data_IF_534102892963
#
_entry.id   IF_534102892963
#
_cell.length_a   1.000
_cell.length_b   1.000
_cell.length_c   1.000
_cell.angle_alpha   90.00
_cell.angle_beta   90.00
_cell.angle_gamma   90.00
#
_symmetry.space_group_name_H-M   'P 1'
#
loop_
_entity.id
_entity.type
_entity.pdbx_description
1 polymer ?
#
# COMPACT_ATOMS: atom_id res chain seq x y z
N UNK A 1 -2.79 32.09 6.65
CA UNK A 1 -2.30 32.43 5.83
C UNK A 1 -1.81 34.54 6.03
N UNK A 2 -1.85 34.62 6.76
CA UNK A 2 -1.47 36.15 6.95
C UNK A 2 -0.44 37.12 5.93
N UNK A 3 0.60 36.04 6.28
CA UNK A 3 1.78 36.10 5.90
C UNK A 3 2.28 35.85 4.30
N UNK A 4 1.47 35.26 3.35
CA UNK A 4 1.96 35.10 1.88
C UNK A 4 1.54 35.81 1.30
N UNK A 5 0.23 36.88 1.25
CA UNK A 5 -0.04 37.97 0.16
C UNK A 5 1.45 39.18 0.66
N UNK A 6 1.98 39.38 1.55
CA UNK A 6 2.66 40.33 1.53
C UNK A 6 4.16 39.77 0.78
N UNK A 7 4.56 38.11 1.03
CA UNK A 7 5.10 37.52 0.39
C UNK A 7 5.52 38.04 -1.04
N UNK A 8 4.45 37.42 -1.61
CA UNK A 8 4.30 37.51 -3.15
C UNK A 8 4.79 39.11 -3.44
N UNK A 9 4.05 40.04 -2.78
CA UNK A 9 3.90 41.48 -3.54
C UNK A 9 5.25 42.04 -4.26
N UNK A 10 5.10 42.11 -5.53
CA UNK A 10 6.71 42.74 -5.83
C UNK A 10 7.01 41.59 -6.87
N UNK A 11 6.62 40.33 -6.71
CA UNK A 11 7.20 38.91 -6.85
C UNK A 11 6.67 38.27 -8.18
N UNK A 12 5.47 38.80 -8.31
CA UNK A 12 4.06 38.19 -9.12
C UNK A 12 3.38 39.60 -9.59
N UNK A 13 2.86 39.29 -10.79
CA UNK A 13 1.67 40.65 -11.29
C UNK A 13 0.50 41.02 -10.17
N UNK A 14 0.84 42.53 -9.97
CA UNK A 14 -0.24 42.42 -9.32
C UNK A 14 -1.80 42.57 -9.04
N UNK A 15 -2.26 41.72 -10.60
CA UNK A 15 -3.51 41.21 -10.54
C UNK A 15 -3.47 40.13 -10.30
N UNK A 16 -2.61 39.24 -10.17
CA UNK A 16 -2.48 37.57 -9.50
C UNK A 16 -2.53 38.09 -7.62
N UNK A 17 -1.76 38.85 -7.42
CA UNK A 17 -1.91 39.38 -6.08
C UNK A 17 -3.56 39.54 -5.34
N UNK A 18 -3.96 40.46 -6.35
CA UNK A 18 -5.39 40.72 -6.12
C UNK A 18 -6.29 39.38 -6.34
N UNK A 19 -6.24 38.67 -7.84
CA UNK A 19 -7.11 37.65 -7.30
C UNK A 19 -7.11 36.39 -6.02
N UNK A 20 -5.81 36.45 -5.89
CA UNK A 20 -5.14 35.87 -4.89
C UNK A 20 -5.90 36.15 -3.38
N UNK A 21 -5.88 37.23 -3.20
CA UNK A 21 -6.25 38.08 -2.33
C UNK A 21 -7.93 38.14 -2.08
N UNK A 22 -8.50 38.15 -3.09
CA UNK A 22 -9.66 38.08 -3.69
C UNK A 22 -10.45 36.61 -2.86
N UNK A 23 -9.90 35.65 -3.50
CA UNK A 23 -9.84 34.26 -3.47
C UNK A 23 -9.84 33.54 -1.46
N UNK A 24 -8.87 34.75 -0.68
CA UNK A 24 -8.96 34.56 0.29
C UNK A 24 -9.67 34.97 1.24
N UNK A 25 -10.18 36.22 1.24
CA UNK A 25 -10.98 36.63 1.60
C UNK A 25 -12.43 36.22 1.07
N UNK A 26 -12.94 35.18 0.18
CA UNK A 26 -14.08 34.56 0.06
C UNK A 26 -13.82 33.34 1.33
N UNK A 27 -12.79 32.95 1.13
CA UNK A 27 -12.66 31.64 1.91
C UNK A 27 -12.75 32.31 3.56
N UNK A 28 -12.26 32.98 3.80
CA UNK A 28 -12.31 33.33 4.89
C UNK A 28 -13.76 34.13 5.34
N UNK A 29 -14.46 34.62 4.81
CA UNK A 29 -15.51 34.41 5.07
C UNK A 29 -16.53 33.02 5.31
N UNK A 30 -16.44 32.80 4.37
CA UNK A 30 -16.94 31.32 4.22
C UNK A 30 -16.75 30.20 5.21
N UNK A 31 -15.55 30.62 6.06
CA UNK A 31 -15.22 29.95 7.80
C UNK A 31 -16.30 30.32 8.73
N UNK A 32 -16.29 31.18 8.75
CA UNK A 32 -16.65 32.08 9.54
C UNK A 32 -18.04 30.50 10.64
N UNK A 33 -18.14 30.95 11.43
CA UNK A 33 -19.20 29.95 12.18
C UNK A 33 -20.53 30.70 12.33
N UNK A 34 -21.29 31.58 11.56
CA UNK A 34 -22.21 32.41 11.86
C UNK A 34 -22.42 33.38 10.12
N UNK A 35 -22.85 33.57 9.58
CA UNK A 35 -23.04 33.92 8.36
C UNK A 35 -24.20 35.21 8.05
N UNK A 36 -24.43 35.74 8.30
CA UNK A 36 -25.42 37.18 7.96
C UNK A 36 -25.80 37.91 6.22
N UNK A 37 -26.61 38.47 5.99
CA UNK A 37 -26.64 39.15 4.96
C UNK A 37 -25.74 39.93 4.63
N UNK A 38 -25.03 40.39 5.35
CA UNK A 38 -23.77 41.35 5.11
C UNK A 38 -22.90 40.44 4.76
N UNK A 39 -22.41 39.23 5.71
CA UNK A 39 -21.36 38.18 5.23
C UNK A 39 -21.57 38.14 3.57
N UNK A 40 -23.06 37.36 3.35
CA UNK A 40 -23.17 36.83 2.45
C UNK A 40 -22.81 38.09 0.82
N UNK A 41 -23.16 39.12 1.10
CA UNK A 41 -23.00 39.80 0.33
C UNK A 41 -21.55 40.58 0.31
N UNK A 42 -20.64 40.52 1.18
CA UNK A 42 -18.94 40.56 1.32
C UNK A 42 -18.38 38.96 0.01
N UNK A 43 -19.32 37.89 0.15
CA UNK A 43 -18.90 36.52 -0.52
C UNK A 43 -19.11 36.22 -1.46
N UNK A 44 -20.30 36.89 -2.01
CA UNK A 44 -20.47 37.31 -3.58
C UNK A 44 -19.41 38.90 -3.88
N UNK A 45 -19.18 39.50 -3.17
CA UNK A 45 -17.92 40.41 -3.67
C UNK A 45 -16.71 39.69 -4.07
N UNK A 46 -16.23 39.27 -2.68
CA UNK A 46 -14.97 38.41 -3.12
C UNK A 46 -15.41 37.58 -4.36
N UNK A 47 -15.71 36.48 -4.53
CA UNK A 47 -16.05 35.79 -5.69
C UNK A 47 -16.20 36.36 -7.07
N UNK A 48 -17.01 37.63 -7.29
CA UNK A 48 -16.76 38.43 -8.47
C UNK A 48 -15.28 38.86 -8.66
N UNK A 49 -14.70 39.31 -7.79
CA UNK A 49 -13.36 40.47 -7.85
C UNK A 49 -12.53 39.35 -7.66
N UNK A 50 -12.44 37.88 -7.46
CA UNK A 50 -11.35 36.93 -7.96
C UNK A 50 -11.90 36.24 -9.20
N UNK A 51 -13.24 35.97 -9.99
CA UNK A 51 -13.71 35.73 -11.16
C UNK A 51 -13.07 36.68 -12.04
N UNK A 52 -13.16 37.83 -11.95
CA UNK A 52 -12.35 39.21 -12.58
C UNK A 52 -10.59 39.02 -12.68
N UNK A 53 -10.40 39.02 -11.46
CA UNK A 53 -8.82 39.08 -11.69
C UNK A 53 -8.33 37.61 -11.79
N UNK A 54 -8.76 36.90 -11.78
CA UNK A 54 -7.66 35.39 -12.30
C UNK A 54 -7.69 35.15 -13.64
N UNK A 55 -8.10 35.88 -14.49
CA UNK A 55 -8.11 35.66 -15.72
C UNK A 55 -6.36 35.84 -16.11
N UNK A 56 -5.51 36.77 -15.55
CA UNK A 56 -4.41 36.98 -15.34
C UNK A 56 -3.24 35.50 -15.33
N UNK A 57 -3.91 34.43 -14.86
CA UNK A 57 -3.23 33.22 -14.67
C UNK A 57 -3.55 32.78 -16.17
N UNK A 58 -4.49 33.00 -17.20
CA UNK A 58 -4.18 32.49 -17.94
C UNK A 58 -3.33 33.60 -19.46
N UNK A 59 -3.82 34.53 -19.00
CA UNK A 59 -2.89 35.92 -19.82
C UNK A 59 -1.41 35.35 -19.90
N UNK A 60 -0.86 35.31 -18.43
CA UNK A 60 0.81 34.86 -18.34
C UNK A 60 0.99 33.55 -18.61
N UNK A 61 0.04 32.59 -19.05
CA UNK A 61 0.27 31.21 -19.46
C UNK A 61 0.62 30.00 -17.98
N UNK A 62 0.08 30.73 -17.51
CA UNK A 62 -0.11 29.44 -16.14
C UNK A 62 -0.68 28.65 -16.30
N UNK A 63 -2.05 29.01 -17.25
CA UNK A 63 -2.84 28.08 -17.25
C UNK A 63 -3.93 28.23 -18.83
N UNK A 64 -3.31 28.03 -19.67
CA UNK A 64 -3.61 28.70 -21.19
C UNK A 64 -4.90 27.84 -21.40
N UNK A 65 -5.58 27.00 -21.06
CA UNK A 65 -6.51 26.45 -21.45
C UNK A 65 -7.56 27.05 -20.04
N UNK A 66 -7.63 27.85 -19.53
CA UNK A 66 -8.38 28.67 -18.44
C UNK A 66 -8.37 27.90 -16.96
N UNK A 67 -9.10 28.52 -16.10
CA UNK A 67 -9.38 27.79 -14.83
C UNK A 67 -10.02 27.04 -14.72
N UNK A 68 -10.64 25.99 -15.18
CA UNK A 68 -11.79 25.01 -14.98
C UNK A 68 -11.41 23.86 -13.89
N UNK A 69 -11.46 24.48 -12.72
CA UNK A 69 -10.59 23.18 -11.49
C UNK A 69 -12.29 23.10 -10.76
N UNK A 70 -12.13 21.78 -10.49
CA UNK A 70 -13.55 21.98 -9.80
C UNK A 70 -14.21 22.49 -8.79
N UNK A 71 -12.62 22.83 -8.08
CA UNK A 71 -12.68 22.96 -6.83
C UNK A 71 -13.34 24.48 -6.69
N UNK A 72 -12.77 25.54 -7.98
CA UNK A 72 -12.68 27.03 -8.20
C UNK A 72 -14.48 26.64 -8.21
N UNK A 73 -14.52 25.80 -9.58
CA UNK A 73 -16.18 25.78 -9.83
C UNK A 73 -17.64 26.09 -8.42
N UNK A 74 -16.97 24.82 -7.87
CA UNK A 74 -17.16 24.76 -6.42
C UNK A 74 -17.89 26.35 -5.93
N UNK A 75 -17.27 27.30 -5.83
CA UNK A 75 -16.83 28.65 -5.42
C UNK A 75 -18.48 29.18 -5.20
N UNK A 76 -19.19 29.13 -6.78
CA UNK A 76 -19.99 29.88 -7.54
C UNK A 76 -21.42 29.35 -6.11
N UNK A 77 -21.08 27.84 -5.62
CA UNK A 77 -22.17 27.22 -4.80
C UNK A 77 -22.27 27.36 -3.61
N UNK A 78 -21.23 28.45 -3.12
CA UNK A 78 -21.02 28.60 -1.31
C UNK A 78 -22.37 29.06 -0.90
N UNK A 79 -23.27 30.00 -1.86
CA UNK A 79 -23.94 31.30 -0.72
C UNK A 79 -25.51 30.23 -1.29
N UNK A 80 -25.52 29.67 -1.81
CA UNK A 80 -26.90 28.29 -2.02
C UNK A 80 -26.67 27.86 -0.95
N UNK A 81 -25.97 27.09 -1.15
CA UNK A 81 -25.77 26.36 -0.52
C UNK A 81 -25.57 26.95 1.80
N UNK A 82 -25.01 27.90 2.13
CA UNK A 82 -25.33 28.37 3.29
C UNK A 82 -26.58 28.92 3.54
N UNK A 83 -27.48 29.08 2.63
CA UNK A 83 -28.53 29.43 2.84
C UNK A 83 -29.96 28.33 2.78
N UNK A 84 -29.38 27.01 2.28
CA UNK A 84 -29.79 25.79 2.21
C UNK A 84 -29.33 25.07 3.89
N UNK A 85 -28.31 25.04 4.06
CA UNK A 85 -27.53 24.16 5.09
C UNK A 85 -26.96 24.69 5.95
N UNK A 86 -26.76 26.25 6.04
CA UNK A 86 -26.00 27.21 7.12
C UNK A 86 -24.52 26.94 7.06
N UNK A 87 -24.12 27.88 7.70
CA UNK A 87 -22.38 28.27 7.95
C UNK A 87 -21.73 26.62 7.82
N UNK A 88 -20.95 26.55 7.27
CA UNK A 88 -19.89 25.37 7.37
C UNK A 88 -18.98 25.19 8.32
N UNK A 89 -18.70 26.19 9.13
CA UNK A 89 -18.31 26.06 10.59
C UNK A 89 -16.63 25.98 10.42
N UNK A 90 -16.08 26.51 9.41
CA UNK A 90 -14.62 25.87 8.43
C UNK A 90 -14.70 24.80 8.25
N UNK A 91 -15.33 23.44 8.79
CA UNK A 91 -14.76 22.69 8.08
C UNK A 91 -14.89 22.25 6.39
N UNK A 92 -13.87 21.42 6.35
CA UNK A 92 -13.60 21.34 5.00
C UNK A 92 -13.03 19.80 4.87
N UNK A 93 -13.02 19.26 3.62
CA UNK A 93 -12.72 17.86 3.51
C UNK A 93 -11.27 17.47 3.54
N UNK A 94 -10.79 18.17 3.81
CA UNK A 94 -9.15 18.03 4.40
C UNK A 94 -9.48 17.78 5.81
N UNK A 95 -10.39 17.67 6.62
CA UNK A 95 -10.71 17.54 8.22
C UNK A 95 -11.30 16.27 7.86
N UNK A 96 -12.54 15.73 7.36
CA UNK A 96 -13.26 14.62 7.33
C UNK A 96 -12.25 13.29 6.35
N UNK A 97 -11.18 13.95 5.33
CA UNK A 97 -10.77 12.97 5.06
C UNK A 97 -9.40 12.75 5.97
N UNK A 98 -8.62 13.26 6.30
CA UNK A 98 -8.03 13.21 7.54
C UNK A 98 -7.97 12.07 8.29
N UNK A 99 -9.25 12.33 9.34
CA UNK A 99 -10.14 11.02 9.86
C UNK A 99 -10.43 9.96 8.81
N UNK A 100 -11.22 10.08 7.73
CA UNK A 100 -11.20 9.10 6.49
C UNK A 100 -9.70 8.07 6.65
N UNK A 101 -8.80 8.76 6.51
CA UNK A 101 -7.28 7.82 6.46
C UNK A 101 -7.12 6.96 7.71
N UNK A 102 -7.32 8.03 9.21
CA UNK A 102 -7.36 6.95 10.31
C UNK A 102 -8.01 5.74 10.81
N UNK A 103 -9.52 6.33 10.03
CA UNK A 103 -10.76 5.18 10.66
C UNK A 103 -10.82 4.17 9.66
N UNK A 104 -10.36 4.48 8.37
CA UNK A 104 -10.75 3.45 6.89
C UNK A 104 -9.51 3.16 6.16
N UNK A 105 -9.18 4.64 5.54
CA UNK A 105 -7.64 3.62 4.62
C UNK A 105 -6.38 2.43 5.34
N UNK A 106 -6.10 3.31 6.82
CA UNK A 106 -4.68 2.65 7.47
C UNK A 106 -5.54 1.59 7.65
N UNK A 107 -6.72 1.19 8.51
CA UNK A 107 -7.49 0.27 8.91
C UNK A 107 -7.82 -1.05 7.77
N UNK A 108 -8.37 -0.40 6.39
CA UNK A 108 -8.48 -1.22 5.84
C UNK A 108 -7.03 -1.78 4.99
N UNK A 109 -5.85 -1.16 5.08
CA UNK A 109 -4.66 -1.61 4.84
C UNK A 109 -4.40 -2.58 5.57
N UNK A 110 -3.93 -2.50 6.73
CA UNK A 110 -3.76 -3.80 7.85
C UNK A 110 -4.29 -4.69 8.29
N UNK A 111 -5.93 -5.18 7.77
CA UNK A 111 -6.49 -5.75 7.77
C UNK A 111 -6.41 -7.10 6.22
N UNK A 112 -6.78 -8.29 6.46
CA UNK A 112 -6.41 -9.03 5.70
C UNK A 112 -7.55 -8.97 4.28
N UNK A 113 -7.98 -8.25 4.69
CA UNK A 113 -8.85 -7.74 3.13
C UNK A 113 -10.26 -8.60 3.02
N UNK A 114 -10.29 -9.62 3.92
CA UNK A 114 -11.20 -10.80 4.01
C UNK A 114 -12.63 -10.26 5.29
N UNK A 115 -13.46 -10.16 4.70
CA UNK A 115 -14.56 -9.74 5.67
C UNK A 115 -14.65 -8.52 6.97
N UNK A 116 -13.17 -7.41 6.07
CA UNK A 116 -12.35 -6.70 6.67
C UNK A 116 -13.10 -5.78 7.57
N UNK A 117 -14.40 -5.18 7.57
CA UNK A 117 -15.17 -4.36 8.35
C UNK A 117 -15.12 -4.85 9.81
N UNK A 118 -15.21 -6.07 9.86
CA UNK A 118 -15.20 -6.22 11.54
C UNK A 118 -13.43 -5.83 12.14
N UNK A 119 -12.74 -6.12 11.25
CA UNK A 119 -11.54 -6.41 11.55
C UNK A 119 -10.90 -4.83 11.76
N UNK A 120 -11.83 -3.52 10.76
CA UNK A 120 -11.22 -2.68 10.74
C UNK A 120 -12.12 -1.78 12.07
N UNK A 121 -13.13 -2.28 12.63
CA UNK A 121 -13.71 -1.75 13.49
C UNK A 121 -12.84 -2.37 15.11
N UNK A 122 -12.30 -3.29 15.31
CA UNK A 122 -11.78 -3.52 16.13
C UNK A 122 -10.24 -3.00 16.35
N UNK A 123 -9.56 -2.97 15.09
CA UNK A 123 -8.55 -1.94 15.08
C UNK A 123 -8.47 -0.32 15.45
N UNK A 124 -9.96 0.39 15.11
CA UNK A 124 -10.33 1.65 15.58
C UNK A 124 -10.38 1.53 16.57
N UNK A 125 -11.34 0.71 17.58
CA UNK A 125 -11.44 0.41 18.89
C UNK A 125 -10.34 0.36 19.85
N UNK A 126 -9.17 -0.30 19.20
CA UNK A 126 -8.24 -0.68 19.55
C UNK A 126 -6.68 0.88 19.87
N UNK A 127 -6.68 1.50 18.27
CA UNK A 127 -6.52 2.68 18.96
C UNK A 127 -7.39 3.84 19.80
N UNK A 128 -8.28 3.95 19.70
CA UNK A 128 -8.59 4.66 21.04
C UNK A 128 -8.95 4.44 22.06
N UNK A 129 -8.53 3.14 22.39
CA UNK A 129 -8.34 2.61 23.89
C UNK A 129 -7.17 3.19 24.08
N UNK A 130 -5.99 3.25 23.36
CA UNK A 130 -4.38 3.36 23.81
C UNK A 130 -4.40 4.74 23.57
N UNK A 131 -5.24 5.99 22.91
CA UNK A 131 -5.24 6.77 22.70
C UNK A 131 -5.67 7.79 24.27
N UNK A 132 -7.01 6.78 24.67
CA UNK A 132 -7.73 6.68 26.12
C UNK A 132 -6.54 6.92 27.18
N UNK A 133 -5.49 5.49 26.90
CA UNK A 133 -5.09 5.21 28.24
C UNK A 133 -3.66 6.21 27.62
N UNK A 134 -3.25 6.68 27.05
CA UNK A 134 -1.94 7.36 26.86
C UNK A 134 -2.27 8.84 27.64
N UNK A 135 -3.96 9.46 27.13
CA UNK A 135 -3.98 10.96 27.84
C UNK A 135 -4.27 10.53 29.21
N UNK A 136 -5.12 9.76 29.57
CA UNK A 136 -5.09 9.42 31.00
C UNK A 136 -3.42 9.25 32.06
N UNK A 137 -2.58 8.52 31.20
CA UNK A 137 -1.38 8.24 32.28
C UNK A 137 -0.68 9.83 31.77
N UNK A 138 -0.93 10.66 30.89
CA UNK A 138 0.00 12.12 30.94
C UNK A 138 -0.76 12.72 31.68
N UNK A 139 -2.39 12.57 31.96
CA UNK A 139 -3.24 13.52 33.13
C UNK A 139 -2.52 13.40 34.47
N UNK A 140 -2.16 11.91 34.76
CA UNK A 140 -1.75 11.32 35.93
C UNK A 140 -0.02 12.06 36.10
N UNK A 141 1.02 12.57 34.94
CA UNK A 141 2.13 13.01 34.84
C UNK A 141 3.13 12.06 34.92
N UNK A 142 2.36 10.30 34.29
CA UNK A 142 3.03 9.59 34.57
C UNK A 142 4.05 9.30 33.05
N UNK A 143 3.69 10.04 32.50
CA UNK A 143 4.45 10.10 30.71
C UNK A 143 5.63 11.36 30.18
N UNK A 144 5.24 12.29 31.71
CA UNK A 144 6.34 13.31 31.52
C UNK A 144 8.25 13.30 31.91
N UNK A 145 8.39 12.52 32.19
CA UNK A 145 9.37 11.67 32.65
C UNK A 145 10.34 11.37 31.20
N UNK A 146 11.36 11.41 31.24
CA UNK A 146 12.04 10.91 30.44
C UNK A 146 12.06 9.49 30.23
N UNK A 147 12.51 8.69 29.53
CA UNK A 147 12.20 7.54 29.63
C UNK A 147 14.09 6.84 29.85
N UNK A 148 14.91 8.23 29.07
CA UNK A 148 16.10 7.58 29.24
C UNK A 148 16.52 8.86 30.30
N UNK A 149 17.17 8.20 30.86
CA UNK A 149 18.21 8.57 32.79
C UNK A 149 18.87 10.24 31.76
N UNK A 150 19.48 11.33 32.38
CA UNK A 150 20.03 12.01 31.30
C UNK A 150 21.36 11.56 32.17
N UNK A 151 21.91 11.78 30.88
CA UNK A 151 23.55 11.47 30.77
C UNK A 151 23.33 9.65 29.51
N UNK A 152 22.67 9.21 29.05
CA UNK A 152 22.82 7.93 28.58
C UNK A 152 22.70 8.29 26.79
N UNK A 153 23.45 8.85 26.08
CA UNK A 153 23.25 8.70 24.85
C UNK A 153 22.41 7.66 24.24
N UNK A 154 21.06 8.02 23.40
CA UNK A 154 20.44 6.40 23.49
C UNK A 154 21.47 6.05 21.73
N UNK A 155 21.88 4.93 22.17
CA UNK A 155 22.56 4.17 20.99
C UNK A 155 21.22 3.74 19.86
N UNK A 156 21.73 4.22 18.91
CA UNK A 156 20.82 4.69 17.27
C UNK A 156 20.19 3.11 17.35
N UNK A 157 19.24 3.14 17.71
CA UNK A 157 18.59 1.46 17.25
C UNK A 157 18.62 1.80 15.66
N UNK A 158 19.14 0.96 14.91
CA UNK A 158 19.17 0.82 13.12
C UNK A 158 17.63 0.70 13.30
N UNK A 159 16.88 2.18 12.57
CA UNK A 159 15.74 1.72 11.76
C UNK A 159 14.73 0.89 12.78
N UNK A 160 14.02 2.14 13.39
CA UNK A 160 12.13 2.02 13.81
C UNK A 160 11.92 3.16 12.76
N UNK A 161 11.40 2.34 11.28
CA UNK A 161 10.64 2.83 10.34
C UNK A 161 10.32 4.20 10.89
N UNK A 162 10.75 5.18 10.24
CA UNK A 162 10.43 6.75 10.42
C UNK A 162 8.56 5.95 9.18
N UNK A 163 7.44 6.49 9.87
CA UNK A 163 6.08 6.28 8.85
C UNK A 163 6.46 7.86 8.49
N UNK A 164 7.35 8.05 7.34
CA UNK A 164 7.40 9.59 6.57
C UNK A 164 5.98 9.72 6.10
N UNK A 165 5.35 10.70 6.12
CA UNK A 165 4.51 10.99 5.60
C UNK A 165 4.48 10.97 4.16
N UNK A 166 4.63 10.05 3.48
CA UNK A 166 5.00 9.69 2.13
C UNK A 166 3.68 10.82 1.21
N UNK A 167 3.64 11.09 0.70
CA UNK A 167 2.86 12.36 0.32
C UNK A 167 1.86 12.20 -0.37
N UNK A 168 0.51 12.10 -0.15
CA UNK A 168 -1.00 11.99 -0.88
C UNK A 168 -0.66 12.17 -2.86
N UNK A 169 -0.44 10.77 -2.89
CA UNK A 169 -1.47 10.51 -4.40
C UNK A 169 -2.89 9.59 -4.56
N UNK A 170 -3.96 10.11 -5.30
CA UNK A 170 -4.94 9.35 -4.60
C UNK A 170 -4.68 7.99 -5.98
N UNK A 171 -4.42 6.95 -4.38
CA UNK A 171 -5.00 6.08 -5.31
C UNK A 171 -6.02 5.20 -5.57
N UNK A 172 -6.76 5.19 -6.59
CA UNK A 172 -7.91 4.80 -7.30
C UNK A 172 -7.68 3.64 -7.42
N UNK A 173 -6.82 2.52 -7.35
CA UNK A 173 -6.44 1.38 -7.80
C UNK A 173 -5.99 -0.03 -6.54
N UNK A 174 -7.26 -0.50 -6.08
CA UNK A 174 -7.16 -1.49 -5.77
C UNK A 174 -6.77 -2.78 -5.87
N UNK A 175 -5.30 -2.78 -6.10
CA UNK A 175 -3.83 -3.64 -6.42
C UNK A 175 -3.31 -4.12 -5.12
N UNK A 176 -3.24 -5.41 -4.85
CA UNK A 176 -2.34 -5.80 -3.92
C UNK A 176 -0.97 -5.90 -3.89
N UNK A 177 -0.38 -4.91 -4.24
CA UNK A 177 0.83 -4.28 -4.04
C UNK A 177 1.50 -3.50 -2.70
N UNK A 178 2.32 -3.97 -1.79
CA UNK A 178 2.62 -3.39 -0.79
C UNK A 178 3.92 -2.39 -1.05
N UNK A 179 4.25 -0.98 -0.59
CA UNK A 179 5.16 -1.12 -0.98
C UNK A 179 6.45 -1.29 0.23
N UNK A 180 8.10 -1.19 -0.35
CA UNK A 180 8.69 -2.00 0.37
C UNK A 180 10.42 -0.85 0.57
N UNK A 181 10.14 -0.27 1.57
CA UNK A 181 11.34 0.64 1.46
C UNK A 181 12.65 -0.06 1.82
N UNK A 182 13.70 -0.09 0.77
CA UNK A 182 14.82 -1.15 0.93
C UNK A 182 15.76 -0.52 -0.57
N UNK A 183 16.78 -0.54 -0.27
CA UNK A 183 17.67 -0.56 -1.71
C UNK A 183 17.19 -1.93 -2.06
N UNK A 184 17.94 -1.40 -3.71
CA UNK A 184 17.89 -2.25 -4.93
C UNK A 184 18.27 -3.59 -4.46
N UNK A 185 17.20 -4.58 -4.26
CA UNK A 185 17.68 -5.94 -3.63
C UNK A 185 17.59 -6.64 -5.20
N UNK A 186 18.52 -7.74 -5.20
CA UNK A 186 17.80 -9.33 -6.14
C UNK A 186 16.48 -9.89 -5.54
N UNK A 187 15.88 -10.34 -7.01
CA UNK A 187 14.97 -10.55 -7.29
C UNK A 187 14.22 -12.05 -5.72
N UNK A 188 13.21 -11.95 -5.07
CA UNK A 188 13.67 -12.64 -4.05
C UNK A 188 12.08 -13.41 -4.26
N UNK A 189 12.27 -14.94 -3.47
CA UNK A 189 10.49 -15.61 -3.07
C UNK A 189 10.56 -16.22 -1.75
N UNK A 190 10.48 -15.96 -0.77
CA UNK A 190 10.34 -15.93 0.40
C UNK A 190 8.92 -16.95 0.88
N UNK A 191 8.70 -17.93 1.50
CA UNK A 191 7.39 -18.94 1.70
C UNK A 191 7.35 -18.40 3.18
N UNK A 192 6.07 -18.63 3.77
CA UNK A 192 5.15 -17.57 4.63
C UNK A 192 6.36 -18.39 5.91
N UNK A 193 5.93 -17.63 6.62
CA UNK A 193 6.72 -17.93 8.40
C UNK A 193 6.07 -18.96 8.87
N UNK A 194 4.80 -19.44 8.59
CA UNK A 194 4.55 -20.34 9.23
C UNK A 194 4.16 -21.62 8.24
N UNK A 195 4.36 -22.70 8.41
CA UNK A 195 3.89 -23.60 7.65
C UNK A 195 2.16 -24.32 8.07
N UNK A 196 1.88 -24.67 7.30
CA UNK A 196 0.28 -24.78 7.10
C UNK A 196 0.33 -25.65 6.46
N UNK A 197 -0.22 -27.57 7.13
CA UNK A 197 -0.67 -27.39 8.70
C UNK A 197 0.82 -27.87 9.49
N UNK A 198 1.48 -26.82 10.67
CA UNK A 198 2.38 -27.18 11.47
C UNK A 198 2.73 -28.33 11.91
N UNK A 199 3.01 -29.30 10.99
CA UNK A 199 4.00 -30.54 11.02
C UNK A 199 4.20 -31.00 9.76
N UNK A 200 5.25 -31.88 9.70
CA UNK A 200 6.18 -32.60 9.13
C UNK A 200 5.38 -33.32 8.48
N UNK A 201 5.22 -33.39 6.78
CA UNK A 201 4.27 -34.47 6.12
C UNK A 201 5.72 -35.05 5.37
N UNK A 202 4.87 -36.39 5.19
CA UNK A 202 5.87 -37.36 3.78
C UNK A 202 5.30 -36.74 2.39
N UNK A 203 6.00 -36.49 1.59
CA UNK A 203 6.04 -36.40 -0.28
C UNK A 203 4.56 -37.27 -1.10
N UNK A 204 4.39 -38.16 -0.38
CA UNK A 204 3.43 -39.09 -0.80
C UNK A 204 2.17 -38.94 0.25
N UNK A 205 2.15 -38.09 1.24
CA UNK A 205 1.07 -37.65 1.82
C UNK A 205 0.64 -36.35 1.07
N UNK A 206 1.53 -35.53 0.88
CA UNK A 206 1.32 -33.95 0.33
C UNK A 206 0.38 -33.81 -0.87
N UNK A 207 1.49 -35.25 -1.69
CA UNK A 207 0.76 -35.64 -2.72
C UNK A 207 -0.56 -35.93 -3.04
N UNK A 208 -1.20 -36.76 -2.74
CA UNK A 208 -2.20 -37.00 -2.04
C UNK A 208 -3.17 -36.24 -1.91
N UNK A 209 -3.18 -35.65 -0.72
CA UNK A 209 -3.57 -34.29 -0.51
C UNK A 209 -3.89 -33.37 -1.39
N UNK A 210 -3.07 -32.89 -2.15
CA UNK A 210 -3.34 -32.12 -3.92
C UNK A 210 -4.39 -32.94 -5.06
N UNK A 211 -4.34 -34.18 -4.96
CA UNK A 211 -4.11 -35.03 -6.10
C UNK A 211 -2.95 -35.38 -7.02
N UNK A 212 -2.00 -34.87 -6.60
CA UNK A 212 -0.43 -35.32 -7.63
C UNK A 212 0.27 -36.58 -6.37
N UNK A 213 -0.30 -37.71 -6.85
CA UNK A 213 0.56 -38.86 -6.18
C UNK A 213 1.69 -38.99 -6.70
N UNK A 214 2.40 -38.40 -7.73
CA UNK A 214 3.51 -38.30 -8.41
C UNK A 214 4.48 -37.41 -7.63
N UNK A 215 4.10 -36.59 -7.04
CA UNK A 215 5.18 -35.93 -6.18
C UNK A 215 6.34 -35.72 -5.41
N UNK A 216 6.70 -37.05 -5.18
CA UNK A 216 7.44 -38.15 -4.57
C UNK A 216 8.84 -38.33 -5.30
N UNK A 217 8.29 -39.06 -6.62
CA UNK A 217 9.30 -39.12 -7.68
C UNK A 217 9.45 -37.88 -8.77
N UNK A 218 9.03 -36.62 -8.60
CA UNK A 218 8.97 -35.11 -9.07
C UNK A 218 10.51 -34.44 -8.21
N UNK A 219 10.36 -34.49 -6.65
CA UNK A 219 10.71 -34.50 -5.68
C UNK A 219 12.61 -35.50 -5.73
N UNK A 220 12.37 -36.58 -5.91
CA UNK A 220 13.71 -37.34 -5.83
C UNK A 220 14.46 -36.76 -7.68
N UNK A 221 13.27 -36.67 -8.60
CA UNK A 221 14.06 -36.32 -9.81
C UNK A 221 14.64 -35.11 -9.36
N UNK A 222 13.90 -33.85 -8.50
CA UNK A 222 14.30 -32.35 -8.70
C UNK A 222 16.09 -32.67 -8.00
N UNK A 223 16.03 -33.09 -6.45
CA UNK A 223 17.19 -33.53 -5.78
C UNK A 223 18.42 -34.17 -6.58
N UNK A 224 17.82 -35.04 -7.85
CA UNK A 224 19.24 -35.51 -8.28
C UNK A 224 19.16 -34.72 -9.30
N UNK A 225 18.71 -34.10 -10.15
CA UNK A 225 19.18 -32.89 -11.29
C UNK A 225 19.92 -31.44 -10.35
N UNK A 226 20.00 -31.04 -9.22
CA UNK A 226 20.37 -30.08 -7.97
C UNK A 226 21.61 -30.84 -7.50
N UNK A 227 21.80 -32.00 -7.81
CA UNK A 227 23.10 -32.71 -7.42
C UNK A 227 24.22 -33.16 -8.47
N UNK A 228 23.55 -33.28 -10.24
CA UNK A 228 24.53 -33.61 -10.89
C UNK A 228 23.84 -32.98 -12.20
N UNK A 229 24.22 -31.43 -12.21
CA UNK A 229 23.76 -30.53 -12.95
C UNK A 229 24.54 -31.03 -14.23
N UNK A 230 26.04 -31.54 -14.74
CA UNK A 230 26.17 -31.95 -15.87
C UNK A 230 25.84 -33.37 -16.74
N UNK A 231 24.59 -34.10 -15.80
CA UNK A 231 24.42 -35.12 -16.31
C UNK A 231 22.61 -35.22 -16.87
N UNK A 232 23.25 -34.97 -18.44
CA UNK A 232 21.92 -34.72 -19.20
C UNK A 232 20.98 -35.59 -19.06
N UNK A 233 20.88 -36.95 -19.40
CA UNK A 233 20.64 -38.04 -18.90
C UNK A 233 19.84 -38.53 -17.70
N UNK A 234 18.90 -38.04 -17.30
CA UNK A 234 18.02 -37.98 -16.31
C UNK A 234 17.75 -40.28 -16.17
N UNK A 235 18.35 -40.74 -15.14
CA UNK A 235 17.76 -42.07 -14.42
C UNK A 235 16.15 -42.08 -14.81
N UNK A 236 16.12 -43.31 -15.73
CA UNK A 236 14.11 -43.58 -15.25
C UNK A 236 13.80 -43.30 -13.87
N UNK A 237 14.65 -43.95 -13.05
CA UNK A 237 14.15 -44.23 -11.34
C UNK A 237 15.15 -43.70 -10.04
N UNK A 238 15.08 -42.74 -9.45
CA UNK A 238 15.98 -42.41 -8.83
C UNK A 238 15.41 -43.09 -7.44
N UNK A 239 16.66 -42.84 -6.56
CA UNK A 239 16.01 -43.49 -4.90
C UNK A 239 15.08 -42.32 -4.11
N UNK A 240 13.71 -42.92 -3.76
CA UNK A 240 12.73 -42.02 -2.91
C UNK A 240 13.91 -41.51 -1.87
N UNK A 241 13.22 -40.36 -1.43
CA UNK A 241 13.10 -38.93 -0.68
C UNK A 241 12.28 -39.99 0.42
N UNK A 242 13.12 -40.26 1.51
CA UNK A 242 12.46 -40.82 2.56
C UNK A 242 12.14 -39.62 3.75
N UNK A 243 12.68 -38.13 3.46
CA UNK A 243 12.74 -37.10 4.64
C UNK A 243 11.64 -36.53 4.25
N UNK A 244 11.05 -35.87 5.14
CA UNK A 244 9.52 -35.28 5.57
C UNK A 244 9.81 -33.63 5.39
N UNK A 245 8.90 -32.99 4.57
CA UNK A 245 8.84 -31.36 4.61
C UNK A 245 7.88 -30.99 5.74
N UNK A 246 7.68 -29.83 5.35
CA UNK A 246 5.83 -28.42 5.88
C UNK A 246 5.95 -27.99 4.53
N UNK A 247 4.77 -27.71 4.15
CA UNK A 247 3.88 -27.13 3.59
C UNK A 247 3.40 -25.83 3.31
N UNK A 248 3.15 -25.05 2.70
CA UNK A 248 3.28 -23.71 3.28
C UNK A 248 1.54 -23.34 2.37
N UNK A 249 0.84 -22.50 2.80
CA UNK A 249 -0.58 -21.87 2.18
C UNK A 249 0.15 -20.64 1.15
N UNK A 250 1.07 -19.73 1.43
CA UNK A 250 1.45 -19.02 0.31
C UNK A 250 3.14 -19.03 0.43
N UNK A 251 3.38 -17.66 -0.42
CA UNK A 251 5.00 -17.41 -0.96
C UNK A 251 4.82 -15.95 -0.66
N UNK A 252 5.52 -15.19 -0.35
CA UNK A 252 5.83 -13.39 -0.81
C UNK A 252 6.88 -13.59 -1.93
N UNK A 253 6.63 -12.95 -3.20
CA UNK A 253 7.63 -12.57 -4.12
C UNK A 253 7.97 -11.01 -3.82
N UNK A 254 9.11 -10.66 -4.24
CA UNK A 254 9.71 -9.17 -4.19
C UNK A 254 11.24 -8.90 -4.85
N UNK A 255 9.93 -8.25 -6.23
CA UNK A 255 10.71 -7.86 -6.99
C UNK A 255 10.92 -6.35 -7.40
N UNK A 256 11.80 -5.99 -8.09
CA UNK A 256 12.03 -4.46 -8.64
C UNK A 256 10.77 -4.34 -10.23
N UNK A 257 10.37 -3.22 -9.91
CA UNK A 257 9.26 -2.75 -11.44
C UNK A 257 9.27 -1.12 -11.19
N UNK A 258 9.85 -0.69 -11.51
CA UNK A 258 9.58 1.03 -11.37
C UNK A 258 8.56 1.11 -12.31
N UNK A 259 7.48 1.55 -12.01
CA UNK A 259 6.26 2.45 -12.02
C UNK A 259 5.68 3.31 -10.94
N UNK A 260 4.51 4.18 -11.54
CA UNK A 260 4.61 5.40 -11.06
C UNK A 260 3.79 5.00 -9.91
N UNK A 261 3.12 4.30 -9.54
CA UNK A 261 3.05 3.55 -8.06
C UNK A 261 3.70 3.20 -7.13
N UNK A 262 5.53 2.80 -7.43
CA UNK A 262 6.15 2.48 -6.40
C UNK A 262 6.65 3.74 -5.07
N UNK A 263 6.71 3.72 -4.01
CA UNK A 263 7.82 4.48 -3.01
C UNK A 263 9.20 4.83 -3.89
N UNK A 264 9.62 5.91 -3.33
CA UNK A 264 11.32 6.12 -3.91
C UNK A 264 12.38 4.99 -4.13
N UNK A 265 12.01 3.83 -3.85
CA UNK A 265 12.94 2.34 -4.06
C UNK A 265 12.60 1.53 -5.29
N UNK A 266 11.19 1.48 -5.95
CA UNK A 266 10.61 1.07 -7.00
C UNK A 266 10.35 -0.66 -6.29
N UNK A 267 10.73 -0.93 -5.36
CA UNK A 267 10.35 -2.35 -4.75
C UNK A 267 9.03 -2.83 -4.66
N UNK A 268 8.62 -3.71 -5.28
CA UNK A 268 6.99 -4.72 -5.03
C UNK A 268 7.21 -5.67 -4.03
N UNK A 269 6.47 -5.97 -3.54
CA UNK A 269 6.24 -6.87 -2.64
C UNK A 269 4.47 -7.87 -2.86
N UNK A 270 4.55 -8.55 -3.53
CA UNK A 270 3.32 -9.69 -3.66
C UNK A 270 3.20 -11.02 -2.88
N UNK A 271 2.13 -11.10 -2.66
CA UNK A 271 1.62 -12.62 -1.70
C UNK A 271 1.25 -13.55 -3.21
N UNK A 272 1.82 -14.78 -2.96
CA UNK A 272 1.24 -15.89 -3.74
C UNK A 272 0.72 -16.92 -2.74
N UNK A 273 -0.51 -17.62 -3.99
CA UNK A 273 -1.14 -18.46 -2.96
C UNK A 273 -1.60 -19.65 -3.21
N UNK A 274 -0.96 -21.09 -2.58
CA UNK A 274 -1.84 -22.11 -3.19
C UNK A 274 -2.09 -22.95 -1.60
N UNK A 275 -3.69 -23.02 -2.26
CA UNK A 275 -4.78 -23.07 -0.69
C UNK A 275 -5.59 -23.55 -1.53
N UNK A 276 -5.87 -25.19 -1.05
CA UNK A 276 -6.39 -26.23 -0.76
C UNK A 276 -8.11 -25.82 -0.83
N UNK A 277 -8.33 -24.86 0.55
CA UNK A 277 -9.15 -23.93 1.23
C UNK A 277 -8.95 -22.99 0.80
N UNK A 278 -9.36 -21.51 1.07
CA UNK A 278 -9.34 -19.88 0.93
C UNK A 278 -10.55 -19.56 1.42
N UNK A 279 -10.31 -18.55 2.33
CA UNK A 279 -11.66 -18.28 2.92
C UNK A 279 -13.01 -19.28 2.99
N UNK A 280 -12.53 -20.42 3.66
CA UNK A 280 -13.34 -21.57 3.51
C UNK A 280 -14.23 -21.56 2.52
N UNK A 281 -13.90 -21.67 0.94
CA UNK A 281 -14.37 -21.55 -0.11
C UNK A 281 -13.62 -22.42 -0.98
N UNK A 282 -13.56 -22.42 -2.13
CA UNK A 282 -12.89 -23.71 -3.18
C UNK A 282 -11.40 -23.28 -3.04
N UNK A 283 -10.80 -24.24 -3.52
CA UNK A 283 -8.99 -24.01 -3.60
C UNK A 283 -8.32 -22.47 -4.25
N UNK A 284 -7.69 -22.24 -3.90
CA UNK A 284 -6.75 -20.91 -4.30
C UNK A 284 -5.89 -21.31 -5.06
N UNK A 285 -5.01 -20.88 -6.36
CA UNK A 285 -4.09 -21.16 -6.78
C UNK A 285 -3.34 -20.57 -7.71
N UNK A 286 -2.67 -19.33 -7.92
CA UNK A 286 -2.29 -18.51 -8.09
C UNK A 286 -1.40 -18.57 -9.45
N UNK A 287 -1.27 -17.36 -10.38
CA UNK A 287 -0.55 -17.92 -11.60
C UNK A 287 0.72 -16.81 -11.50
N UNK A 288 1.81 -17.63 -11.73
CA UNK A 288 3.02 -16.55 -11.44
C UNK A 288 3.90 -16.60 -13.16
N UNK A 289 4.65 -15.79 -13.39
CA UNK A 289 5.79 -15.66 -13.84
C UNK A 289 6.99 -16.28 -13.20
N UNK A 290 7.47 -17.44 -14.20
CA UNK A 290 8.59 -17.96 -13.54
C UNK A 290 9.51 -18.10 -14.88
N UNK A 291 10.66 -17.63 -14.50
CA UNK A 291 11.68 -17.71 -15.38
C UNK A 291 12.28 -19.08 -15.87
N UNK A 292 11.84 -19.52 -17.14
CA UNK A 292 12.38 -20.81 -17.76
C UNK A 292 13.51 -20.81 -18.66
N UNK A 293 13.90 -19.49 -19.59
CA UNK A 293 15.17 -19.33 -19.62
C UNK A 293 15.77 -18.15 -19.91
N UNK A 294 16.71 -18.24 -18.77
CA UNK A 294 17.85 -16.87 -18.52
C UNK A 294 18.09 -16.54 -19.66
N UNK A 295 18.37 -17.63 -20.71
CA UNK A 295 18.89 -16.57 -22.23
C UNK A 295 18.33 -15.97 -22.72
N UNK A 296 16.84 -15.63 -22.69
CA UNK A 296 15.65 -14.57 -23.29
C UNK A 296 15.90 -13.15 -22.58
N UNK A 297 15.95 -12.13 -22.82
CA UNK A 297 16.12 -10.97 -22.19
C UNK A 297 14.03 -10.26 -21.65
N UNK A 298 14.14 -10.00 -20.57
CA UNK A 298 12.77 -9.91 -20.15
C UNK A 298 11.44 -10.75 -20.01
N UNK A 299 10.88 -10.30 -20.54
CA UNK A 299 9.05 -11.23 -20.45
C UNK A 299 9.76 -12.49 -21.38
N UNK A 300 10.63 -12.26 -22.44
CA UNK A 300 10.43 -13.50 -23.45
C UNK A 300 10.96 -14.65 -22.84
N UNK A 301 12.03 -14.83 -21.67
CA UNK A 301 12.43 -15.88 -20.62
C UNK A 301 11.55 -16.41 -19.80
N UNK A 302 10.11 -15.73 -19.37
CA UNK A 302 9.03 -16.08 -18.99
C UNK A 302 7.99 -16.56 -19.18
N UNK A 303 7.80 -17.87 -18.17
CA UNK A 303 6.89 -18.68 -18.92
C UNK A 303 5.51 -18.34 -17.60
N UNK A 304 4.05 -18.35 -17.78
CA UNK A 304 3.00 -18.68 -16.61
C UNK A 304 2.73 -20.08 -16.82
N UNK A 305 2.77 -19.91 -15.43
CA UNK A 305 2.56 -21.27 -14.40
C UNK A 305 1.75 -21.15 -13.19
N UNK A 306 0.69 -22.55 -13.20
CA UNK A 306 -0.11 -21.94 -11.88
C UNK A 306 0.89 -22.98 -10.57
N UNK A 307 0.45 -22.35 -9.45
CA UNK A 307 1.19 -22.43 -8.31
C UNK A 307 0.16 -23.32 -7.67
N UNK A 308 0.82 -24.72 -7.51
CA UNK A 308 -0.31 -25.67 -6.56
C UNK A 308 0.04 -26.33 -5.32
N UNK A 309 1.37 -26.25 -4.62
CA UNK A 309 1.29 -26.51 -3.54
C UNK A 309 3.15 -25.93 -3.58
N UNK A 310 3.01 -24.84 -2.09
CA UNK A 310 4.85 -24.43 -1.28
C UNK A 310 5.26 -25.40 -0.46
N UNK A 311 6.13 -25.55 -0.50
CA UNK A 311 6.48 -26.90 0.36
C UNK A 311 7.94 -26.51 0.77
N UNK A 312 8.69 -26.95 1.78
CA UNK A 312 10.31 -26.84 2.09
C UNK A 312 10.36 -28.18 2.66
N UNK A 313 12.15 -28.90 2.41
CA UNK A 313 12.44 -29.84 3.23
C UNK A 313 13.92 -29.64 3.27
N UNK A 314 14.58 -30.46 4.09
CA UNK A 314 15.96 -30.80 4.09
C UNK A 314 16.37 -32.06 3.71
N UNK A 315 17.51 -31.93 3.01
CA UNK A 315 18.11 -32.91 1.89
C UNK A 315 19.97 -33.28 2.50
N UNK A 316 20.38 -33.85 3.28
CA UNK A 316 21.87 -33.75 3.88
C UNK A 316 22.29 -32.52 3.98
N UNK A 317 21.79 -31.97 4.83
CA UNK A 317 22.19 -30.15 5.21
C UNK A 317 21.88 -29.37 4.41
N UNK A 318 21.30 -29.39 3.42
CA UNK A 318 20.34 -28.50 2.41
C UNK A 318 19.24 -27.91 2.72
N UNK A 319 18.79 -27.29 3.00
CA UNK A 319 17.22 -26.55 2.97
C UNK A 319 17.04 -26.13 1.36
N UNK A 320 16.12 -27.14 1.13
CA UNK A 320 14.92 -26.72 -0.41
C UNK A 320 13.76 -26.15 -0.31
N UNK A 321 13.37 -24.87 -0.46
CA UNK A 321 12.35 -24.01 -0.67
C UNK A 321 11.88 -24.65 -1.73
N UNK A 322 10.71 -24.62 -2.45
CA UNK A 322 9.98 -25.48 -3.55
C UNK A 322 8.86 -25.15 -3.62
N UNK A 323 8.31 -24.82 -5.06
CA UNK A 323 6.98 -24.80 -5.75
C UNK A 323 7.08 -26.35 -6.45
N UNK A 324 5.22 -26.56 -6.05
CA UNK A 324 4.73 -27.55 -7.05
C UNK A 324 4.20 -26.96 -7.92
N UNK A 325 4.37 -26.41 -9.83
CA UNK A 325 3.83 -25.84 -10.45
C UNK A 325 3.01 -26.66 -11.72
N UNK A 326 2.11 -25.86 -12.30
CA UNK A 326 1.47 -26.35 -13.49
C UNK A 326 1.14 -25.60 -14.21
N UNK A 327 2.71 -25.95 -15.67
CA UNK A 327 2.88 -24.72 -16.58
C UNK A 327 1.79 -24.77 -17.70
N UNK A 328 1.47 -23.40 -18.20
CA UNK A 328 1.05 -23.65 -19.40
C UNK A 328 1.49 -23.47 -20.35
N UNK A 329 0.99 -24.31 -21.61
CA UNK A 329 1.37 -24.15 -23.11
C UNK A 329 0.45 -23.11 -23.90
N UNK A 330 1.64 -22.34 -24.28
CA UNK A 330 1.00 -21.40 -25.30
C UNK A 330 0.88 -22.57 -26.77
N UNK A 331 -0.30 -23.11 -26.87
CA UNK A 331 -0.63 -23.28 -28.62
C UNK A 331 -0.34 -22.62 -29.74
#
# INVERSE_FOLDING_TARGET
MKVFLPAIVHYVPNQMVQAIAAFLDFCYIVRQSTLDEADLAAMEKALKCFETEHTIFEEVQIRPDGISIPCIHALQHYQEMVQQFGAPNGLCSSITESKHIQAVKRPWRRSNHYQALGQMLVTNQQLDNIAYFQASQHAKGLLETPLVPAGIEPEAVDSLEHFEEAGFQDDATLAEVQDCDGSILETTVQLAKRPSPHRLRTFSEMGNDIGYPELSEHVALFVYQQRNPEVVDIPQTCPQILEKGYSYGSAVAIFYAPSDLCGVGGMHHQRIHACSSWRNGPPHYDCVFAEKDPSLAGFCGLFVAQVILFFSFSYRNTSYPCALVRWFSVF
#
